data_IF_206524537385
#
_entry.id   IF_206524537385
#
_cell.length_a   1.000
_cell.length_b   1.000
_cell.length_c   1.000
_cell.angle_alpha   90.00
_cell.angle_beta   90.00
_cell.angle_gamma   90.00
#
_symmetry.space_group_name_H-M   'P 1'
#
loop_
_entity.id
_entity.type
_entity.pdbx_description
1 polymer ?
#
# COMPACT_ATOMS: atom_id res chain seq x y z
N UNK A 1 31.65 -28.25 12.28
CA UNK A 1 31.37 -27.77 11.57
C UNK A 1 29.65 -27.41 10.85
N UNK A 2 29.61 -28.15 10.21
CA UNK A 2 27.80 -28.36 9.87
C UNK A 2 27.03 -28.47 11.31
N UNK A 3 27.12 -28.91 11.91
CA UNK A 3 26.29 -29.16 13.48
C UNK A 3 25.71 -27.87 13.75
N UNK A 4 26.73 -26.61 13.62
CA UNK A 4 26.88 -25.50 14.03
C UNK A 4 25.63 -24.34 12.97
N UNK A 5 25.85 -24.95 11.77
CA UNK A 5 25.17 -24.13 10.51
C UNK A 5 23.56 -24.60 10.08
N UNK A 6 23.51 -26.20 11.34
CA UNK A 6 22.21 -26.45 10.80
C UNK A 6 21.06 -25.55 11.62
N UNK A 7 21.31 -24.80 12.95
CA UNK A 7 20.14 -24.36 13.69
C UNK A 7 19.98 -22.78 12.85
N UNK A 8 21.38 -22.73 12.29
CA UNK A 8 21.46 -21.19 11.82
C UNK A 8 20.51 -20.95 10.60
N UNK A 9 20.30 -22.20 9.72
CA UNK A 9 19.67 -22.43 8.44
C UNK A 9 17.93 -22.24 9.14
N UNK A 10 17.83 -23.67 10.41
CA UNK A 10 16.45 -23.70 10.24
C UNK A 10 15.56 -22.30 11.06
N UNK A 11 16.84 -21.29 11.84
CA UNK A 11 16.09 -20.53 12.10
C UNK A 11 15.81 -19.30 10.85
N UNK A 12 16.07 -18.98 9.46
CA UNK A 12 16.45 -18.61 8.48
C UNK A 12 15.04 -18.85 7.68
N UNK A 13 15.04 -20.37 7.63
CA UNK A 13 13.35 -21.15 7.12
C UNK A 13 12.85 -20.81 7.72
N UNK A 14 12.58 -20.96 9.11
CA UNK A 14 11.58 -20.47 9.90
C UNK A 14 10.74 -18.96 9.84
N UNK A 15 11.87 -18.11 9.66
CA UNK A 15 11.49 -16.67 9.16
C UNK A 15 11.01 -17.08 7.89
N UNK A 16 11.94 -17.16 6.78
CA UNK A 16 11.77 -17.79 5.50
C UNK A 16 9.64 -17.92 5.58
N UNK A 17 9.44 -18.97 6.28
CA UNK A 17 8.35 -19.44 5.93
C UNK A 17 7.09 -18.58 6.52
N UNK A 18 7.33 -17.95 7.83
CA UNK A 18 6.44 -16.94 8.50
C UNK A 18 5.91 -15.82 7.15
N UNK A 19 7.36 -15.19 6.56
CA UNK A 19 7.15 -14.20 6.17
C UNK A 19 6.70 -14.24 4.68
N UNK A 20 6.35 -15.51 4.50
CA UNK A 20 5.57 -16.32 3.43
C UNK A 20 3.89 -16.83 3.40
N UNK A 21 4.10 -17.32 4.88
CA UNK A 21 2.48 -17.25 5.33
C UNK A 21 1.82 -16.40 5.44
N UNK A 22 2.55 -15.31 5.63
CA UNK A 22 1.95 -13.83 6.52
C UNK A 22 1.40 -13.35 4.75
N UNK A 23 2.27 -12.78 3.91
CA UNK A 23 1.79 -12.64 2.67
C UNK A 23 0.62 -13.20 1.79
N UNK A 24 1.14 -14.84 2.07
CA UNK A 24 -0.16 -15.52 1.21
C UNK A 24 -1.55 -15.21 1.94
N UNK A 25 -1.58 -15.56 3.11
CA UNK A 25 -2.59 -15.45 3.96
C UNK A 25 -3.19 -13.73 3.56
N UNK A 26 -2.58 -13.03 3.76
CA UNK A 26 -3.25 -11.38 3.14
C UNK A 26 -3.61 -11.65 1.56
N UNK A 27 -2.78 -12.11 0.71
CA UNK A 27 -3.24 -12.03 -0.59
C UNK A 27 -4.30 -13.31 -1.01
N UNK A 28 -4.66 -14.45 -0.19
CA UNK A 28 -5.79 -14.67 -0.55
C UNK A 28 -7.66 -14.19 0.41
N UNK A 29 -6.94 -13.56 1.32
CA UNK A 29 -8.05 -12.34 1.86
C UNK A 29 -8.38 -11.66 0.94
N UNK A 30 -7.26 -11.28 0.11
CA UNK A 30 -7.56 -9.55 -0.71
C UNK A 30 -8.47 -10.31 -1.90
N UNK A 31 -7.90 -11.49 -2.38
CA UNK A 31 -8.89 -12.29 -3.65
C UNK A 31 -10.25 -12.50 -3.10
N UNK A 32 -10.49 -12.72 -1.73
CA UNK A 32 -11.80 -12.81 -1.88
C UNK A 32 -12.61 -11.35 -1.52
N UNK A 33 -11.80 -9.98 -1.24
CA UNK A 33 -12.36 -8.91 -0.66
C UNK A 33 -12.83 -8.78 -1.92
N UNK A 34 -11.44 -8.56 -2.99
CA UNK A 34 -11.74 -8.51 -4.24
C UNK A 34 -12.99 -8.40 -5.18
N UNK A 35 -13.23 -10.17 -5.36
CA UNK A 35 -13.78 -10.91 -5.62
C UNK A 35 -15.53 -10.14 -5.10
N UNK A 36 -15.62 -9.93 -3.52
CA UNK A 36 -16.78 -9.08 -2.73
C UNK A 36 -17.37 -7.93 -3.32
N UNK A 37 -15.94 -6.94 -3.41
CA UNK A 37 -16.01 -5.43 -4.31
C UNK A 37 -16.41 -5.67 -5.34
N UNK A 38 -16.15 -6.37 -6.47
CA UNK A 38 -16.69 -6.93 -7.48
C UNK A 38 -18.37 -6.85 -7.71
N UNK A 39 -18.88 -7.67 -6.82
CA UNK A 39 -20.12 -8.04 -6.45
C UNK A 39 -21.49 -7.28 -6.20
N UNK A 40 -20.59 -6.54 -5.40
CA UNK A 40 -21.03 -5.22 -4.83
C UNK A 40 -21.28 -3.97 -5.93
N UNK A 41 -20.70 -4.36 -6.69
CA UNK A 41 -20.63 -2.90 -7.75
C UNK A 41 -19.53 -1.98 -7.82
N UNK A 42 -18.79 -2.19 -6.75
CA UNK A 42 -17.94 -0.80 -5.64
C UNK A 42 -16.72 -0.64 -7.17
N UNK A 43 -16.60 -1.72 -7.89
CA UNK A 43 -15.48 -1.74 -8.66
C UNK A 43 -15.88 -0.95 -10.13
N UNK A 44 -17.32 -1.03 -10.30
CA UNK A 44 -17.44 -0.43 -11.88
C UNK A 44 -18.21 1.28 -10.81
N UNK A 45 -18.53 1.38 -9.95
CA UNK A 45 -18.76 2.88 -9.12
C UNK A 45 -17.41 3.58 -9.03
N UNK A 46 -16.39 3.11 -9.20
CA UNK A 46 -15.03 3.81 -8.68
C UNK A 46 -14.34 4.23 -10.23
N UNK A 47 -14.51 3.18 -11.42
CA UNK A 47 -14.32 3.80 -12.48
C UNK A 47 -14.90 4.53 -13.20
N UNK A 48 -16.36 4.42 -12.97
CA UNK A 48 -17.67 6.05 -13.71
C UNK A 48 -17.52 7.32 -12.99
N UNK A 49 -16.53 6.54 -11.37
CA UNK A 49 -16.54 8.10 -10.37
C UNK A 49 -15.02 8.56 -11.28
N UNK A 50 -14.21 7.83 -11.56
CA UNK A 50 -13.31 8.46 -12.33
C UNK A 50 -13.02 8.96 -13.10
N UNK A 51 -13.89 8.07 -14.03
CA UNK A 51 -14.11 8.97 -15.77
C UNK A 51 -14.65 9.80 -15.82
N UNK A 52 -15.99 10.39 -14.34
CA UNK A 52 -16.32 11.35 -15.19
C UNK A 52 -16.30 12.96 -14.36
N UNK A 53 -14.55 12.25 -13.44
CA UNK A 53 -13.89 13.83 -13.32
C UNK A 53 -12.89 13.93 -14.57
N UNK A 54 -12.96 13.41 -15.54
CA UNK A 54 -12.08 13.70 -16.45
C UNK A 54 -10.70 13.10 -16.94
N UNK A 55 -9.41 13.29 -16.58
CA UNK A 55 -8.18 11.88 -16.82
C UNK A 55 -8.16 11.00 -15.55
N UNK A 56 -9.34 10.08 -15.90
CA UNK A 56 -9.59 8.92 -15.54
C UNK A 56 -8.28 8.52 -15.01
N UNK A 57 -7.39 8.15 -15.68
CA UNK A 57 -5.99 7.30 -14.94
C UNK A 57 -5.64 7.90 -13.82
N UNK A 58 -5.21 9.31 -13.99
CA UNK A 58 -4.76 10.40 -12.85
C UNK A 58 -5.56 10.14 -11.49
N UNK A 59 -6.74 10.42 -11.94
CA UNK A 59 -8.15 10.37 -10.86
C UNK A 59 -8.09 9.05 -10.05
N UNK A 60 -8.32 8.38 -10.97
CA UNK A 60 -8.34 6.40 -9.90
C UNK A 60 -6.82 6.43 -9.58
N UNK A 61 -5.28 6.66 -9.78
CA UNK A 61 -4.28 7.20 -9.28
C UNK A 61 -4.67 7.40 -8.12
N UNK A 62 -4.87 8.33 -7.53
CA UNK A 62 -5.47 9.50 -6.47
C UNK A 62 -6.31 9.01 -5.43
N UNK A 63 -6.99 8.12 -6.32
CA UNK A 63 -8.14 7.59 -5.51
C UNK A 63 -7.48 6.83 -4.88
N UNK A 64 -6.91 5.69 -5.38
CA UNK A 64 -6.27 4.06 -4.98
C UNK A 64 -5.40 5.12 -3.63
N UNK A 65 -4.63 5.60 -3.89
CA UNK A 65 -3.26 6.55 -3.19
C UNK A 65 -4.16 6.66 -1.68
N UNK A 66 -5.31 7.58 -2.16
CA UNK A 66 -5.77 8.28 -0.87
C UNK A 66 -6.52 7.38 0.15
N UNK A 67 -7.46 6.10 -0.41
CA UNK A 67 -7.54 4.66 0.30
C UNK A 67 -6.82 4.11 0.69
N UNK A 68 -5.49 3.50 0.00
CA UNK A 68 -4.34 3.12 0.81
C UNK A 68 -3.86 4.00 2.07
N UNK A 69 -3.32 5.08 1.86
CA UNK A 69 -3.05 5.88 2.72
C UNK A 69 -3.67 5.90 4.14
N UNK A 70 -5.07 5.68 3.93
CA UNK A 70 -5.76 5.90 5.08
C UNK A 70 -5.98 4.42 5.65
N UNK A 71 -6.04 3.42 5.21
CA UNK A 71 -5.70 2.29 5.44
C UNK A 71 -4.65 1.85 6.29
N UNK A 72 -3.74 2.20 5.86
CA UNK A 72 -1.94 2.44 6.73
C UNK A 72 -1.75 3.17 7.63
N UNK A 73 -2.67 4.49 7.79
CA UNK A 73 -3.46 4.97 8.73
C UNK A 73 -3.42 3.98 10.00
N UNK A 74 -5.06 3.64 10.05
CA UNK A 74 -5.32 3.04 10.60
C UNK A 74 -5.34 1.16 11.01
N UNK A 75 -4.32 0.83 10.22
CA UNK A 75 -3.42 -0.49 9.86
C UNK A 75 -2.21 -0.31 10.78
N UNK A 76 -1.87 0.31 10.25
CA UNK A 76 -0.23 0.38 11.47
C UNK A 76 0.89 0.08 10.69
N UNK A 77 -0.08 -0.83 9.23
CA UNK A 77 1.04 -1.58 8.43
C UNK A 77 1.49 -0.91 7.20
N UNK A 78 2.70 -0.91 6.65
CA UNK A 78 2.90 -0.63 5.31
C UNK A 78 2.50 -1.44 4.11
N UNK A 79 2.30 -2.72 4.27
CA UNK A 79 2.03 -3.82 3.28
C UNK A 79 0.58 -4.52 3.31
N UNK A 80 0.07 -4.06 4.71
CA UNK A 80 -1.34 -5.21 4.92
C UNK A 80 -2.15 -4.28 3.62
N UNK A 81 -2.08 -2.85 3.19
CA UNK A 81 -3.34 -1.87 2.80
C UNK A 81 -2.84 -2.43 1.40
N UNK A 82 -1.44 -2.30 0.78
CA UNK A 82 -1.07 -3.09 -0.23
C UNK A 82 -1.87 -3.72 -0.86
N UNK A 83 -1.53 -5.17 0.06
CA UNK A 83 -1.60 -6.67 -0.16
C UNK A 83 -3.60 -6.89 -0.38
N UNK A 84 -4.01 -6.31 0.21
CA UNK A 84 -5.32 -5.70 0.09
C UNK A 84 -6.20 -5.39 -0.99
N UNK A 85 -5.37 -4.63 -1.42
CA UNK A 85 -5.69 -3.61 -2.69
C UNK A 85 -5.19 -3.71 -3.99
N UNK A 86 -4.22 -4.61 -3.80
CA UNK A 86 -3.22 -5.32 -5.28
C UNK A 86 -3.67 -6.16 -6.11
N UNK A 87 -4.64 -7.13 -5.30
CA UNK A 87 -5.88 -7.88 -6.26
C UNK A 87 -7.02 -7.21 -7.50
N UNK A 88 -6.94 -5.74 -6.83
CA UNK A 88 -8.06 -5.45 -8.02
C UNK A 88 -7.09 -4.20 -8.99
N UNK A 89 -5.98 -4.44 -8.84
CA UNK A 89 -5.41 -3.64 -9.86
C UNK A 89 -5.10 -4.28 -11.48
N UNK A 90 -5.42 -5.61 -11.62
CA UNK A 90 -5.25 -5.53 -12.82
C UNK A 90 -6.56 -5.69 -13.50
N UNK A 91 -7.54 -5.73 -12.41
CA UNK A 91 -8.71 -5.32 -13.07
C UNK A 91 -9.12 -3.95 -13.43
N UNK A 92 -8.83 -2.92 -12.58
CA UNK A 92 -8.56 -2.00 -12.81
C UNK A 92 -7.73 -0.98 -14.10
N UNK A 93 -6.75 -1.96 -14.25
CA UNK A 93 -5.90 -1.48 -15.25
C UNK A 93 -6.55 -2.12 -16.33
N UNK A 94 -7.23 -3.20 -16.67
CA UNK A 94 -7.82 -3.45 -18.15
C UNK A 94 -8.64 -2.68 -18.68
N UNK A 95 -9.54 -2.75 -17.34
CA UNK A 95 -11.33 -1.69 -17.48
C UNK A 95 -10.69 -0.38 -17.86
N UNK A 96 -9.46 0.21 -17.81
CA UNK A 96 -9.54 1.47 -17.83
C UNK A 96 -8.48 1.74 -18.99
N UNK A 97 -7.66 0.73 -19.65
CA UNK A 97 -6.72 0.34 -20.55
C UNK A 97 -5.17 1.19 -20.41
N UNK A 98 -5.17 1.41 -18.70
CA UNK A 98 -3.65 1.97 -18.14
C UNK A 98 -2.79 0.97 -17.30
N UNK A 99 -1.64 1.39 -17.82
CA UNK A 99 -0.31 0.58 -17.10
C UNK A 99 -0.31 -0.03 -15.68
N UNK A 100 -0.99 -1.37 -15.03
CA UNK A 100 -0.82 -1.44 -13.60
C UNK A 100 0.24 -0.65 -12.99
N UNK A 101 1.41 -1.07 -13.37
CA UNK A 101 2.63 -0.55 -12.89
C UNK A 101 2.02 1.16 -12.35
N UNK A 102 1.71 1.67 -13.51
CA UNK A 102 1.27 3.14 -12.87
C UNK A 102 -0.09 3.37 -11.92
N UNK A 103 -0.46 2.48 -11.47
CA UNK A 103 -1.64 2.40 -10.24
C UNK A 103 -0.76 1.99 -8.87
N UNK A 104 0.35 0.97 -9.03
CA UNK A 104 0.87 -0.21 -8.38
C UNK A 104 1.49 0.74 -7.40
N UNK A 105 2.75 1.41 -8.17
CA UNK A 105 4.02 1.86 -7.78
C UNK A 105 3.43 3.39 -6.70
N UNK A 106 2.67 4.40 -6.88
CA UNK A 106 2.41 5.54 -6.20
C UNK A 106 1.40 4.83 -4.77
N UNK A 107 0.79 3.59 -4.99
CA UNK A 107 -0.03 2.91 -4.07
C UNK A 107 0.48 2.15 -3.10
N UNK A 108 2.29 1.62 -3.69
CA UNK A 108 3.20 1.18 -2.61
C UNK A 108 3.32 1.92 -1.86
N UNK A 109 4.05 3.16 -2.43
CA UNK A 109 4.58 4.26 -1.66
C UNK A 109 3.46 4.71 -0.50
N UNK A 110 2.25 5.09 -1.22
CA UNK A 110 1.32 5.46 -0.46
C UNK A 110 0.75 4.77 1.21
N UNK A 111 0.69 3.57 0.36
CA UNK A 111 1.14 2.19 2.03
C UNK A 111 2.29 2.76 3.27
N UNK A 112 3.62 2.15 2.72
CA UNK A 112 4.74 3.23 3.37
C UNK A 112 4.65 4.25 4.28
N UNK A 113 4.52 5.23 3.44
CA UNK A 113 4.14 6.61 4.08
C UNK A 113 2.85 6.60 4.93
N UNK A 114 2.02 6.12 4.56
CA UNK A 114 0.93 6.30 5.84
C UNK A 114 0.99 5.68 7.08
N UNK A 115 1.62 4.23 6.71
CA UNK A 115 2.23 4.06 8.09
C UNK A 115 2.91 4.61 9.06
N UNK A 116 4.00 5.54 8.44
CA UNK A 116 4.60 6.33 9.23
C UNK A 116 3.83 7.84 9.68
N UNK A 117 2.41 7.99 9.45
CA UNK A 117 1.47 8.31 9.75
C UNK A 117 0.30 7.71 10.97
N UNK A 118 0.61 6.92 10.97
CA UNK A 118 -0.25 5.85 11.79
C UNK A 118 0.20 5.76 13.73
N UNK A 119 -0.52 6.35 14.34
CA UNK A 119 -0.60 6.18 15.67
C UNK A 119 -0.10 4.70 16.91
N UNK A 120 -0.75 3.64 16.20
CA UNK A 120 -0.62 2.37 16.33
C UNK A 120 0.62 1.88 15.23
N UNK A 121 1.24 2.31 14.68
CA UNK A 121 2.73 1.73 13.88
C UNK A 121 3.73 1.36 14.96
N UNK A 122 4.45 0.28 15.16
CA UNK A 122 4.93 -0.14 15.86
C UNK A 122 6.48 1.21 16.52
N UNK A 123 6.60 1.16 14.88
CA UNK A 123 7.87 2.34 14.76
C UNK A 123 7.91 3.60 15.68
N UNK A 124 6.48 3.95 15.26
CA UNK A 124 5.98 5.50 16.02
C UNK A 124 5.98 5.35 17.06
N UNK A 125 5.10 3.69 17.95
CA UNK A 125 5.07 3.90 19.31
C UNK A 125 6.38 3.85 19.82
N UNK A 126 7.72 2.85 19.06
CA UNK A 126 9.10 2.81 19.59
C UNK A 126 9.46 4.21 19.92
N UNK A 127 9.50 5.23 18.57
CA UNK A 127 9.74 6.32 18.51
C UNK A 127 10.03 7.15 19.60
N UNK A 128 8.24 7.09 19.88
CA UNK A 128 7.68 7.93 20.97
C UNK A 128 8.25 8.04 22.26
N UNK A 129 8.03 6.59 22.92
CA UNK A 129 8.62 5.99 23.61
C UNK A 129 9.73 6.51 24.13
N UNK A 130 10.85 6.47 23.37
CA UNK A 130 11.99 7.06 23.70
C UNK A 130 12.17 8.58 23.86
N UNK A 131 11.18 9.33 22.83
CA UNK A 131 11.53 10.73 22.69
C UNK A 131 10.76 11.18 23.90
N UNK A 132 9.62 10.25 24.78
CA UNK A 132 8.89 10.51 26.09
C UNK A 132 8.22 11.75 25.44
N UNK A 133 7.34 11.54 24.31
CA UNK A 133 6.38 12.32 24.08
C UNK A 133 5.13 11.50 23.01
N UNK A 134 4.11 12.13 23.17
CA UNK A 134 2.91 11.53 22.37
C UNK A 134 3.06 10.85 21.03
N UNK A 135 2.92 9.76 21.04
CA UNK A 135 3.29 9.49 19.03
C UNK A 135 2.06 10.65 18.61
N UNK A 136 1.17 10.82 18.67
CA UNK A 136 0.35 11.77 17.67
C UNK A 136 1.93 12.95 17.55
N UNK A 137 2.46 13.33 18.73
CA UNK A 137 3.21 14.43 17.95
C UNK A 137 4.24 13.96 17.68
N UNK A 138 4.62 12.74 17.42
CA UNK A 138 5.46 12.29 16.51
C UNK A 138 5.24 12.24 14.96
N UNK A 139 3.78 12.22 14.74
CA UNK A 139 2.62 11.74 13.49
C UNK A 139 2.98 13.41 13.19
N UNK A 140 2.99 14.31 13.72
CA UNK A 140 2.49 15.87 12.89
C UNK A 140 3.90 16.21 12.81
N UNK A 141 5.13 16.06 13.44
CA UNK A 141 6.41 16.21 12.94
C UNK A 141 6.96 15.69 11.86
N UNK A 142 5.90 14.40 11.33
CA UNK A 142 6.31 13.43 10.45
C UNK A 142 5.26 14.03 9.36
N UNK A 143 4.36 14.30 9.75
CA UNK A 143 3.54 14.96 8.67
C UNK A 143 3.89 15.81 7.50
N UNK A 144 4.69 16.62 7.23
CA UNK A 144 4.91 17.50 6.40
C UNK A 144 5.93 16.89 5.70
N UNK A 145 6.98 15.95 5.89
CA UNK A 145 7.25 15.59 4.76
C UNK A 145 7.07 14.41 4.13
N UNK A 146 6.57 13.54 4.99
CA UNK A 146 5.29 12.60 4.37
C UNK A 146 4.66 13.19 2.94
N UNK A 147 4.02 14.14 3.51
CA UNK A 147 2.74 14.72 2.50
C UNK A 147 3.66 15.48 1.13
N UNK A 148 4.76 15.83 1.57
CA UNK A 148 6.48 16.09 0.33
C UNK A 148 6.24 15.06 -0.43
N UNK A 149 6.87 13.95 0.66
CA UNK A 149 7.21 12.55 -0.50
C UNK A 149 6.20 12.34 -1.70
N UNK A 150 4.93 12.09 -1.03
CA UNK A 150 3.66 11.32 -1.09
C UNK A 150 2.94 12.44 -2.57
N UNK A 151 3.53 13.86 -2.24
CA UNK A 151 3.29 14.29 -3.60
C UNK A 151 4.55 14.47 -5.28
N UNK A 152 5.74 13.94 -4.48
CA UNK A 152 6.69 13.60 -5.37
C UNK A 152 6.49 12.27 -6.05
N UNK A 153 5.89 11.71 -5.40
CA UNK A 153 6.06 10.06 -5.61
C UNK A 153 4.81 10.17 -6.87
N UNK A 154 3.79 10.72 -6.89
CA UNK A 154 2.65 11.22 -7.67
C UNK A 154 3.39 12.22 -9.00
N UNK A 155 3.96 13.06 -8.92
CA UNK A 155 5.00 13.58 -10.21
C UNK A 155 5.54 12.75 -10.61
N UNK A 156 6.67 11.99 -10.11
CA UNK A 156 6.95 11.06 -10.38
C UNK A 156 6.76 10.18 -11.16
N UNK A 157 5.54 9.70 -10.56
CA UNK A 157 5.10 8.70 -11.74
C UNK A 157 4.55 8.98 -12.74
N UNK A 158 3.55 10.52 -12.79
CA UNK A 158 3.69 11.05 -13.93
C UNK A 158 4.40 11.14 -15.11
N UNK A 159 5.36 11.61 -14.57
CA UNK A 159 6.71 12.02 -15.61
C UNK A 159 7.44 10.20 -16.19
N UNK A 160 7.75 9.12 -15.24
CA UNK A 160 8.83 8.15 -15.42
C UNK A 160 7.91 6.83 -16.11
N UNK A 161 6.53 6.80 -15.59
CA UNK A 161 5.90 5.47 -16.19
C UNK A 161 4.63 5.83 -16.92
N UNK A 162 4.58 5.26 -18.16
CA UNK A 162 3.61 5.89 -19.58
C UNK A 162 2.44 5.24 -18.48
N UNK A 163 1.60 6.00 -18.90
CA UNK A 163 0.30 5.86 -18.29
C UNK A 163 -0.77 4.80 -19.19
N UNK A 164 -0.16 4.77 -20.56
CA UNK A 164 -0.69 3.35 -21.20
C UNK A 164 0.38 2.26 -21.80
N UNK A 165 -0.19 1.29 -21.78
CA UNK A 165 0.31 0.05 -22.40
C UNK A 165 0.35 0.27 -24.08
N UNK A 166 1.30 0.65 -25.08
CA UNK A 166 1.48 0.58 -26.20
C UNK A 166 1.05 -0.39 -27.15
#
# INVERSE_FOLDING_TARGET
MLKKFLPVLEVAYRGMADAFAQVVMLLVAAGVFAQGLTTVGFIHALIDGAQSLGSGAIVMMIALVLITMLAAMTTGSGNAPFYAFVELIPRLASNMGVNPAYLTIPMLQASNLGRTLSPVSGVVVAVSGMAKISPFEVMKRVSVPVLVGLVIVIVATEILVPSTLG
#
